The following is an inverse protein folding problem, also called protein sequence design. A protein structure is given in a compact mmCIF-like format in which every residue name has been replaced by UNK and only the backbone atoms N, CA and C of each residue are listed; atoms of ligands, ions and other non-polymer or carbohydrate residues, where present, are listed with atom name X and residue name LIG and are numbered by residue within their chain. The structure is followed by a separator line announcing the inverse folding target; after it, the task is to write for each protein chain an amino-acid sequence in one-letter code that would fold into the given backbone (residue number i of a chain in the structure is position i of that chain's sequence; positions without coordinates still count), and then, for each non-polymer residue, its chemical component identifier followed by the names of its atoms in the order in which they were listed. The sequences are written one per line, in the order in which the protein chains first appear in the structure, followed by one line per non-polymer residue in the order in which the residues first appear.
data_IF_810279381778
#
_entry.id   IF_810279381778
#
_cell.length_a   1.000
_cell.length_b   1.000
_cell.length_c   1.000
_cell.angle_alpha   90.00
_cell.angle_beta   90.00
_cell.angle_gamma   90.00
#
_symmetry.space_group_name_H-M   'P 1'
#
loop_
_entity.id
_entity.type
_entity.pdbx_description
1 polymer ?
#
# COMPACT_ATOMS: atom_id res chain seq x y z
N UNK A 1 -10.21 -67.39 -14.66
CA UNK A 1 -9.91 -66.65 -13.70
C UNK A 1 -9.02 -65.07 -14.17
N UNK A 2 -8.17 -65.63 -15.06
CA UNK A 2 -6.87 -64.84 -15.52
C UNK A 2 -7.89 -63.36 -16.03
N UNK A 3 -8.74 -63.09 -16.42
CA UNK A 3 -9.02 -62.19 -17.21
C UNK A 3 -9.75 -60.79 -16.49
N UNK A 4 -10.42 -61.33 -15.19
CA UNK A 4 -10.90 -60.61 -14.41
C UNK A 4 -10.22 -59.79 -13.72
N UNK A 5 -8.44 -60.08 -12.74
CA UNK A 5 -7.63 -59.21 -12.66
C UNK A 5 -6.57 -58.56 -13.91
N UNK A 6 -6.82 -58.67 -14.88
CA UNK A 6 -6.14 -57.77 -15.91
C UNK A 6 -7.29 -56.57 -16.09
N UNK A 7 -8.34 -56.65 -16.11
CA UNK A 7 -9.43 -55.47 -16.21
C UNK A 7 -8.86 -54.61 -14.65
N UNK A 8 -9.02 -55.41 -13.37
CA UNK A 8 -8.74 -54.89 -12.56
C UNK A 8 -7.51 -53.62 -12.25
N UNK A 9 -6.53 -54.07 -12.71
CA UNK A 9 -5.02 -53.92 -13.15
C UNK A 9 -5.15 -52.40 -13.87
N UNK A 10 -5.97 -52.72 -14.92
CA UNK A 10 -5.88 -51.69 -16.02
C UNK A 10 -6.75 -50.18 -15.24
N UNK A 11 -8.03 -50.63 -14.65
CA UNK A 11 -8.89 -50.05 -14.12
C UNK A 11 -7.86 -48.51 -12.78
N UNK A 12 -7.30 -49.82 -11.62
CA UNK A 12 -6.43 -49.42 -11.05
C UNK A 12 -5.50 -48.52 -11.56
N UNK A 13 -4.90 -48.83 -12.73
CA UNK A 13 -3.91 -47.80 -13.86
C UNK A 13 -4.26 -46.37 -14.29
N UNK A 14 -5.69 -46.64 -14.86
CA UNK A 14 -6.29 -45.40 -15.40
C UNK A 14 -6.78 -44.45 -13.83
N UNK A 15 -6.72 -44.81 -12.57
CA UNK A 15 -7.06 -43.93 -11.14
C UNK A 15 -5.95 -43.65 -11.09
N UNK A 16 -4.55 -43.74 -11.43
CA UNK A 16 -3.46 -43.31 -10.68
C UNK A 16 -3.25 -42.50 -11.76
N UNK A 17 -3.16 -42.67 -13.12
CA UNK A 17 -3.10 -41.56 -14.01
C UNK A 17 -3.78 -40.32 -14.47
N UNK A 18 -5.61 -40.66 -13.47
CA UNK A 18 -6.48 -39.43 -13.45
C UNK A 18 -6.00 -38.65 -12.53
N UNK A 19 -4.81 -38.39 -11.51
CA UNK A 19 -5.14 -37.32 -10.60
C UNK A 19 -4.55 -36.60 -11.72
N UNK A 20 -5.54 -35.49 -11.42
CA UNK A 20 -5.39 -34.09 -11.84
C UNK A 20 -4.79 -33.37 -10.90
N UNK A 21 -3.14 -32.54 -11.01
CA UNK A 21 -3.10 -32.24 -10.44
C UNK A 21 -3.89 -30.60 -11.15
N UNK A 22 -4.92 -29.88 -9.68
CA UNK A 22 -5.11 -28.62 -9.97
C UNK A 22 -4.19 -27.80 -9.90
N UNK A 23 -3.61 -27.24 -10.98
CA UNK A 23 -2.67 -25.82 -11.33
C UNK A 23 -3.16 -25.17 -10.81
N UNK A 24 -3.06 -24.53 -9.87
CA UNK A 24 -4.01 -22.80 -8.92
C UNK A 24 -3.22 -21.74 -9.53
N UNK A 25 -3.00 -21.14 -10.93
CA UNK A 25 -2.20 -20.43 -11.38
C UNK A 25 -2.46 -19.01 -10.35
N UNK A 26 -1.45 -18.74 -9.37
CA UNK A 26 -1.39 -17.82 -8.58
C UNK A 26 -0.94 -16.55 -9.62
N UNK A 27 -1.76 -15.78 -9.74
CA UNK A 27 -1.76 -14.48 -11.29
C UNK A 27 -0.14 -13.29 -10.21
N UNK A 28 0.83 -13.17 -11.02
CA UNK A 28 2.03 -12.86 -10.63
C UNK A 28 1.54 -11.26 -11.18
N UNK A 29 0.31 -10.28 -10.12
CA UNK A 29 0.72 -8.92 -10.56
C UNK A 29 1.68 -8.15 -10.91
N UNK A 30 1.92 -8.23 -12.26
CA UNK A 30 3.40 -7.30 -12.34
C UNK A 30 2.47 -5.81 -12.80
N UNK A 31 3.34 -5.05 -11.52
CA UNK A 31 3.26 -3.97 -11.47
C UNK A 31 3.68 -2.64 -12.62
N UNK A 32 2.95 -2.66 -13.67
CA UNK A 32 3.71 -1.71 -14.67
C UNK A 32 3.99 -0.25 -13.95
N UNK A 33 5.37 0.13 -14.36
CA UNK A 33 5.82 1.03 -13.77
C UNK A 33 4.61 2.58 -14.74
N UNK A 34 4.56 3.59 -13.61
CA UNK A 34 3.25 4.50 -13.86
C UNK A 34 3.97 5.46 -15.47
N UNK A 35 3.36 5.52 -16.43
CA UNK A 35 4.33 6.33 -17.57
C UNK A 35 4.04 7.57 -17.21
N UNK A 36 4.56 8.39 -16.47
CA UNK A 36 4.47 9.84 -16.09
C UNK A 36 5.30 10.85 -17.26
N UNK A 37 4.44 11.47 -17.91
CA UNK A 37 4.97 11.97 -18.90
C UNK A 37 4.26 13.68 -18.46
N UNK A 38 5.62 14.29 -18.16
CA UNK A 38 5.45 15.92 -17.55
C UNK A 38 5.53 16.86 -18.78
N UNK A 39 4.41 17.18 -18.90
CA UNK A 39 4.82 18.78 -19.52
C UNK A 39 6.03 19.49 -19.75
N UNK A 40 6.77 19.71 -21.39
CA UNK A 40 8.21 19.67 -21.70
C UNK A 40 8.56 21.12 -21.20
N UNK A 41 7.44 21.89 -20.39
CA UNK A 41 7.40 23.27 -20.01
C UNK A 41 8.06 22.84 -18.42
N UNK A 42 7.86 21.80 -17.52
CA UNK A 42 8.24 21.88 -15.96
C UNK A 42 9.72 21.34 -16.34
N UNK A 43 10.36 22.49 -15.54
CA UNK A 43 12.10 22.50 -15.34
C UNK A 43 12.20 22.12 -13.99
N UNK A 44 11.32 22.54 -13.37
CA UNK A 44 11.52 22.66 -11.92
C UNK A 44 10.96 22.30 -11.22
N UNK A 45 11.38 21.24 -10.17
CA UNK A 45 10.07 20.61 -9.10
C UNK A 45 10.99 20.59 -8.03
N UNK A 46 9.77 21.15 -6.72
CA UNK A 46 10.24 21.25 -5.26
C UNK A 46 9.14 19.97 -4.65
N UNK A 47 10.15 18.76 -3.81
CA UNK A 47 9.73 17.77 -3.00
C UNK A 47 9.34 18.76 -1.77
N UNK A 48 8.12 18.64 -1.10
CA UNK A 48 7.83 19.30 0.81
C UNK A 48 7.46 18.87 1.22
N UNK A 49 7.94 18.68 2.39
CA UNK A 49 7.32 17.72 3.58
C UNK A 49 6.28 18.92 4.03
N UNK A 50 4.99 17.83 4.07
CA UNK A 50 3.61 18.23 4.11
C UNK A 50 2.81 17.93 5.49
N UNK A 51 3.86 16.94 5.88
CA UNK A 51 3.22 16.67 7.31
C UNK A 51 3.40 17.43 8.66
N UNK A 52 2.44 17.10 9.58
CA UNK A 52 2.88 17.87 10.78
C UNK A 52 2.95 17.23 11.86
N UNK A 53 3.94 17.68 13.19
CA UNK A 53 4.75 16.98 13.80
C UNK A 53 3.54 15.60 14.60
N UNK A 54 4.11 14.05 14.27
CA UNK A 54 3.66 13.61 14.60
C UNK A 54 2.13 13.57 15.16
N UNK A 55 0.56 13.15 13.88
CA UNK A 55 -0.51 13.19 14.73
C UNK A 55 -1.07 12.10 15.30
N UNK A 56 -1.51 12.58 16.90
CA UNK A 56 -1.84 11.61 17.26
C UNK A 56 -2.93 10.26 17.03
N UNK A 57 -2.87 9.30 16.46
CA UNK A 57 -3.52 7.75 16.22
C UNK A 57 -3.48 7.44 16.95
N UNK A 58 -4.03 7.83 18.08
CA UNK A 58 -4.67 7.06 19.31
C UNK A 58 -6.45 6.77 19.34
N UNK A 59 -6.96 7.87 18.16
CA UNK A 59 -8.23 7.52 17.92
C UNK A 59 -8.61 6.67 17.09
N UNK A 60 -7.53 6.12 16.17
CA UNK A 60 -8.04 4.99 15.43
C UNK A 60 -7.51 3.39 15.63
N UNK A 61 -7.72 3.64 16.78
CA UNK A 61 -8.06 1.78 17.46
C UNK A 61 -9.12 1.35 17.44
N UNK A 62 -9.81 0.77 16.46
CA UNK A 62 -11.24 -0.14 16.43
C UNK A 62 -11.07 -1.18 16.63
N UNK A 63 -11.19 -2.33 17.72
CA UNK A 63 -11.42 -3.04 17.72
C UNK A 63 -13.12 -3.86 17.35
N UNK A 64 -13.67 -3.96 16.08
CA UNK A 64 -14.59 -3.87 15.90
C UNK A 64 -15.59 -5.58 16.50
N UNK A 65 -16.54 -4.97 17.16
CA UNK A 65 -17.55 -6.17 17.19
C UNK A 65 -18.18 -6.66 16.58
N UNK A 66 -17.81 -7.70 16.04
CA UNK A 66 -18.17 -8.36 14.61
C UNK A 66 -19.54 -8.93 14.90
N UNK A 67 -20.61 -9.35 14.07
CA UNK A 67 -22.07 -9.36 14.05
C UNK A 67 -22.18 -11.39 14.22
N UNK A 68 -23.16 -11.58 14.76
CA UNK A 68 -23.27 -13.34 15.03
C UNK A 68 -23.72 -13.29 14.20
N UNK A 69 -23.37 -14.88 13.70
CA UNK A 69 -23.52 -15.54 12.53
C UNK A 69 -22.38 -15.11 10.88
N UNK A 70 -21.28 -15.03 11.34
CA UNK A 70 -20.55 -14.67 10.31
C UNK A 70 -19.38 -15.53 10.66
N UNK A 71 -18.51 -16.10 9.66
CA UNK A 71 -17.12 -16.25 9.78
C UNK A 71 -15.77 -15.95 11.09
N UNK A 72 -16.27 -14.78 10.44
CA UNK A 72 -14.93 -13.73 11.03
C UNK A 72 -15.43 -13.26 12.66
N UNK A 73 -14.53 -14.03 13.23
CA UNK A 73 -14.02 -13.66 14.52
C UNK A 73 -13.29 -12.61 14.95
N UNK A 74 -12.69 -12.44 14.99
CA UNK A 74 -11.96 -11.06 15.31
C UNK A 74 -11.55 -10.27 14.15
N UNK A 75 -11.64 -8.81 14.27
CA UNK A 75 -10.98 -7.74 13.54
C UNK A 75 -10.40 -6.51 14.34
N UNK A 76 -8.61 -6.38 14.26
CA UNK A 76 -8.15 -5.52 14.89
C UNK A 76 -7.83 -4.20 13.80
N UNK A 77 -7.57 -3.35 13.61
CA UNK A 77 -6.55 -2.01 13.17
C UNK A 77 -5.76 -1.62 13.73
N UNK A 78 -4.63 -1.54 13.55
CA UNK A 78 -3.45 -0.69 13.64
C UNK A 78 -2.75 0.44 12.99
N UNK A 79 -2.20 1.38 13.30
CA UNK A 79 -1.77 2.33 12.58
C UNK A 79 -0.19 2.42 13.03
N UNK A 80 0.36 2.90 11.84
CA UNK A 80 1.94 3.06 11.66
C UNK A 80 2.20 4.30 11.15
N UNK A 81 2.87 5.16 11.55
CA UNK A 81 3.58 6.40 10.36
C UNK A 81 4.73 6.07 10.33
N UNK A 82 5.04 6.04 9.06
CA UNK A 82 6.59 6.44 8.68
C UNK A 82 7.52 7.92 8.99
N UNK A 83 8.98 7.99 8.49
CA UNK A 83 8.96 9.07 9.29
C UNK A 83 9.23 9.38 7.50
N UNK A 84 8.19 10.61 7.78
CA UNK A 84 7.73 12.06 6.63
C UNK A 84 9.56 12.78 6.37
N UNK A 85 10.56 12.70 7.18
CA UNK A 85 11.65 13.51 6.37
C UNK A 85 12.48 12.82 5.65
N UNK A 86 12.59 11.34 6.07
CA UNK A 86 13.56 10.23 5.37
C UNK A 86 12.64 10.38 3.54
N UNK A 87 11.69 9.81 3.86
CA UNK A 87 10.48 9.62 2.83
C UNK A 87 10.41 10.52 1.94
N UNK A 88 10.32 12.11 2.54
CA UNK A 88 10.85 13.58 1.83
C UNK A 88 12.03 13.50 0.96
N UNK A 89 13.05 13.09 1.66
CA UNK A 89 14.49 12.65 1.12
C UNK A 89 14.85 12.04 0.02
N UNK A 90 14.23 10.56 0.30
CA UNK A 90 14.49 9.28 -0.48
C UNK A 90 13.74 9.79 -1.71
N UNK A 91 12.59 10.41 -1.61
CA UNK A 91 11.55 10.50 -2.97
C UNK A 91 12.43 11.91 -4.13
N UNK A 92 12.99 12.78 -3.24
CA UNK A 92 13.53 13.40 -3.45
C UNK A 92 14.98 13.20 -4.56
N UNK A 93 15.61 12.50 -3.94
CA UNK A 93 17.13 11.86 -4.41
C UNK A 93 16.49 11.04 -5.84
N UNK A 94 15.70 10.01 -5.52
CA UNK A 94 15.21 9.41 -6.79
C UNK A 94 14.84 9.85 -8.00
N UNK A 95 14.14 11.07 -7.57
CA UNK A 95 13.40 12.23 -8.75
C UNK A 95 14.67 12.78 -9.14
N UNK A 96 15.75 13.07 -8.56
CA UNK A 96 16.79 14.09 -8.97
C UNK A 96 17.89 13.20 -9.67
N UNK A 97 17.68 11.49 -9.15
CA UNK A 97 18.62 10.64 -9.81
C UNK A 97 17.69 10.05 -11.22
N UNK A 98 16.70 10.05 -11.07
CA UNK A 98 16.05 9.63 -12.50
C UNK A 98 15.96 10.99 -13.71
N UNK A 99 16.75 12.09 -13.72
CA UNK A 99 17.00 13.25 -14.59
C UNK A 99 15.97 13.22 -15.11
N UNK A 100 14.15 13.47 -14.27
CA UNK A 100 13.56 13.99 -15.18
C UNK A 100 13.48 15.44 -15.24
N UNK A 101 13.55 16.18 -14.42
CA UNK A 101 13.87 17.96 -14.14
C UNK A 101 15.20 18.24 -14.03
N UNK A 102 15.86 19.31 -14.21
CA UNK A 102 16.94 20.40 -14.59
C UNK A 102 17.03 20.50 -12.88
N UNK A 103 16.24 20.91 -11.92
CA UNK A 103 16.34 21.05 -10.89
C UNK A 103 15.27 20.79 -9.92
N UNK A 104 15.82 19.81 -9.31
CA UNK A 104 14.59 18.98 -7.95
C UNK A 104 15.16 20.27 -6.69
N UNK A 105 14.44 20.61 -5.81
CA UNK A 105 14.27 21.49 -4.52
C UNK A 105 13.98 20.55 -3.05
N UNK A 106 14.46 20.29 -2.10
CA UNK A 106 14.14 19.78 -1.26
C UNK A 106 13.71 20.88 -0.19
N UNK A 107 12.15 20.78 0.11
CA UNK A 107 11.63 21.80 1.42
C UNK A 107 11.32 20.39 2.62
N UNK A 108 12.41 20.38 3.43
CA UNK A 108 11.99 19.70 4.29
C UNK A 108 11.86 19.84 5.74
N UNK A 109 11.43 21.13 5.66
CA UNK A 109 10.78 21.60 6.96
C UNK A 109 9.41 21.90 6.75
N UNK A 110 9.31 20.95 7.56
CA UNK A 110 7.38 20.56 8.10
C UNK A 110 6.33 21.76 7.65
N UNK A 111 6.00 22.07 6.73
CA UNK A 111 5.36 23.11 6.51
C UNK A 111 3.92 23.35 7.55
N UNK A 112 3.42 22.37 7.87
CA UNK A 112 2.55 22.06 9.14
C UNK A 112 3.03 21.97 10.39
N UNK A 113 4.32 21.94 10.84
CA UNK A 113 4.56 21.97 12.03
C UNK A 113 3.88 22.55 13.44
N UNK A 114 3.18 23.64 12.90
CA UNK A 114 2.33 24.37 13.83
C UNK A 114 0.87 24.06 13.87
N UNK A 115 0.40 23.11 13.17
CA UNK A 115 -0.70 22.72 13.05
C UNK A 115 -1.55 21.99 14.32
N UNK A 116 -2.05 22.53 15.25
CA UNK A 116 -2.61 21.69 16.43
C UNK A 116 -3.45 20.81 15.83
N UNK A 117 -4.27 20.53 14.44
CA UNK A 117 -4.83 19.41 14.71
C UNK A 117 -4.39 19.29 13.03
N UNK A 118 -4.63 17.62 13.04
CA UNK A 118 -4.27 16.64 12.27
C UNK A 118 -5.02 17.19 11.14
N UNK A 119 -5.29 17.66 10.04
CA UNK A 119 -6.11 18.09 9.12
C UNK A 119 -5.79 17.24 7.75
N UNK A 120 -6.02 16.16 7.21
CA UNK A 120 -6.11 15.29 5.91
C UNK A 120 -6.01 16.43 5.15
N UNK A 121 -6.03 17.97 4.87
CA UNK A 121 -6.20 19.02 3.54
C UNK A 121 -4.69 18.93 3.06
N UNK A 122 -4.93 18.75 1.89
CA UNK A 122 -3.79 19.09 0.96
C UNK A 122 -3.53 20.53 0.98
N UNK A 123 -2.70 21.06 0.44
CA UNK A 123 -2.40 22.18 0.37
C UNK A 123 -3.15 23.19 -0.49
N UNK A 124 -3.80 24.18 -0.27
CA UNK A 124 -4.15 25.44 -0.77
C UNK A 124 -3.77 26.06 -1.83
N UNK A 125 -4.71 26.07 -3.22
CA UNK A 125 -3.94 26.79 -4.14
C UNK A 125 -2.72 27.84 -3.82
N UNK A 126 -3.56 28.88 -3.01
CA UNK A 126 -2.69 30.13 -2.38
C UNK A 126 -1.01 29.80 -2.03
N UNK A 127 -1.15 28.56 -1.11
CA UNK A 127 -0.30 28.28 -0.21
C UNK A 127 0.89 27.15 -0.96
N UNK A 128 0.39 26.70 -2.41
CA UNK A 128 1.52 25.94 -3.48
C UNK A 128 1.91 27.74 -4.05
N UNK A 129 0.82 28.08 -4.55
CA UNK A 129 1.12 29.82 -5.20
C UNK A 129 2.63 30.57 -4.86
N UNK A 130 2.59 30.81 -3.31
CA UNK A 130 3.11 31.37 -2.51
C UNK A 130 4.39 30.46 -2.05
N UNK A 131 4.77 29.39 -1.85
CA UNK A 131 5.34 27.99 -1.96
C UNK A 131 6.22 28.33 -3.69
N UNK A 132 5.77 27.64 -4.37
CA UNK A 132 6.21 27.82 -5.58
C UNK A 132 7.06 29.09 -5.92
N UNK A 133 6.14 29.99 -5.69
CA UNK A 133 7.00 31.78 -5.93
C UNK A 133 8.19 31.89 -4.89
N UNK A 134 8.48 31.16 -3.68
CA UNK A 134 8.91 31.70 -2.96
C UNK A 134 10.20 30.59 -3.44
N UNK A 135 9.92 29.47 -3.45
CA UNK A 135 11.48 28.13 -3.59
C UNK A 135 12.17 28.91 -5.76
N UNK A 136 10.76 29.27 -6.09
CA UNK A 136 11.55 29.37 -7.76
C UNK A 136 11.30 28.05 -8.86
N UNK A 137 9.88 27.56 -8.49
CA UNK A 137 9.45 26.12 -9.32
C UNK A 137 8.42 26.28 -10.23
N UNK A 138 8.58 25.12 -10.86
CA UNK A 138 7.36 25.29 -11.48
C UNK A 138 6.16 24.52 -10.84
N UNK A 139 6.78 23.44 -10.16
CA UNK A 139 5.58 22.97 -9.89
C UNK A 139 5.73 22.21 -8.39
N UNK A 140 4.77 21.77 -7.27
CA UNK A 140 5.25 20.94 -6.18
C UNK A 140 4.63 19.74 -6.04
N UNK A 141 5.70 18.74 -5.54
CA UNK A 141 4.95 17.24 -5.50
C UNK A 141 5.19 17.42 -3.59
N UNK A 142 3.92 17.51 -2.92
CA UNK A 142 3.84 17.41 -1.24
C UNK A 142 3.44 15.90 -0.89
N UNK A 143 4.58 15.57 -0.02
CA UNK A 143 4.43 14.72 0.87
C UNK A 143 3.44 14.92 1.97
N UNK A 144 2.53 14.10 1.64
CA UNK A 144 1.17 13.68 2.67
C UNK A 144 1.48 13.08 3.85
N UNK A 145 1.09 12.48 4.91
CA UNK A 145 1.04 11.55 5.79
C UNK A 145 1.63 10.36 5.40
N UNK A 146 2.57 9.79 5.52
CA UNK A 146 3.21 8.49 5.18
C UNK A 146 2.62 7.42 6.13
N UNK A 147 1.65 7.19 6.07
CA UNK A 147 0.72 5.78 7.24
C UNK A 147 0.20 4.43 6.54
N UNK A 148 0.76 3.63 7.61
CA UNK A 148 0.43 2.60 6.79
C UNK A 148 -0.36 1.94 7.87
N UNK A 149 -1.69 1.45 7.22
CA UNK A 149 -2.93 0.67 8.12
C UNK A 149 -3.11 -1.35 7.73
N UNK A 150 -2.62 -1.17 9.06
CA UNK A 150 -2.73 -3.12 9.09
C UNK A 150 -3.76 -3.14 9.90
N UNK A 151 -4.52 -3.97 9.50
CA UNK A 151 -5.82 -4.81 9.48
C UNK A 151 -5.64 -6.46 9.83
N UNK A 152 -6.07 -6.81 11.16
CA UNK A 152 -5.55 -8.02 11.30
C UNK A 152 -7.16 -8.66 11.04
N UNK A 153 -7.17 -9.84 10.54
CA UNK A 153 -9.03 -10.59 10.03
C UNK A 153 -8.48 -12.25 10.54
N UNK A 154 -9.17 -12.50 11.99
CA UNK A 154 -9.31 -14.19 11.85
C UNK A 154 -10.99 -14.07 11.77
N UNK A 155 -10.78 -15.63 10.48
CA UNK A 155 -12.05 -16.17 10.45
C UNK A 155 -11.71 -17.76 10.60
N UNK A 156 -13.25 -18.10 11.12
CA UNK A 156 -13.52 -19.71 11.48
C UNK A 156 -13.43 -19.96 10.04
N UNK A 157 -13.22 -21.13 9.57
CA UNK A 157 -13.18 -21.98 8.17
C UNK A 157 -13.65 -23.19 8.61
N UNK A 158 -15.29 -23.04 8.71
CA UNK A 158 -16.50 -24.39 8.71
C UNK A 158 -15.73 -25.57 8.25
N UNK A 159 -15.36 -25.39 6.79
CA UNK A 159 -15.42 -26.68 5.69
C UNK A 159 -13.43 -27.39 6.52
N UNK A 160 -12.95 -26.51 6.92
CA UNK A 160 -11.44 -27.27 7.19
C UNK A 160 -11.37 -27.05 9.22
N UNK A 161 -12.59 -26.70 9.54
CA UNK A 161 -12.37 -26.89 11.32
C UNK A 161 -11.84 -26.16 11.66
N UNK A 162 -10.64 -25.29 11.37
CA UNK A 162 -9.77 -24.03 11.45
C UNK A 162 -9.98 -22.66 11.90
N UNK A 163 -9.22 -22.25 12.62
CA UNK A 163 -8.72 -20.86 12.58
C UNK A 163 -7.93 -20.22 11.56
N UNK A 164 -8.08 -19.48 10.86
CA UNK A 164 -7.02 -18.62 9.33
C UNK A 164 -7.44 -17.08 10.11
N UNK A 165 -5.88 -16.35 10.25
CA UNK A 165 -5.56 -15.49 10.50
C UNK A 165 -5.02 -15.01 9.28
N UNK A 166 -5.11 -14.07 8.87
CA UNK A 166 -4.53 -12.72 7.62
C UNK A 166 -4.37 -11.25 8.74
N UNK A 167 -3.43 -10.70 7.91
CA UNK A 167 -3.25 -9.71 8.17
C UNK A 167 -3.22 -8.80 6.52
N UNK A 168 -3.99 -7.41 6.30
CA UNK A 168 -3.62 -6.73 5.24
C UNK A 168 -3.32 -5.55 5.92
N UNK A 169 -2.02 -4.82 4.41
CA UNK A 169 -1.33 -3.74 4.79
C UNK A 169 -1.59 -3.17 4.20
N UNK A 170 -1.81 -2.09 3.96
CA UNK A 170 -2.12 -0.80 3.23
C UNK A 170 -1.59 0.46 3.18
N UNK A 171 -1.09 1.53 2.59
CA UNK A 171 -0.32 2.51 2.55
C UNK A 171 -0.93 3.89 1.75
#
# INVERSE_FOLDING_TARGET
MAKSYSLVFIVLFLLTLGSCQSLEQIPIDYLQPADLSFPPQLWKVAIVNNTSNIPDNKLITTTEKIKEGTPLVSRATAYANGDPKIATESLAEEIAHQNYFEEVVICDSALRSNDKLARESTLSQEEVRLLASSLGVDFIIALENPQLKATKSVRFLNEFNCFQGAVDVKV
#
